data_IF_891028591335
#
_entry.id   IF_891028591335
#
_cell.length_a   1.000
_cell.length_b   1.000
_cell.length_c   1.000
_cell.angle_alpha   90.00
_cell.angle_beta   90.00
_cell.angle_gamma   90.00
#
_symmetry.space_group_name_H-M   'P 1'
#
loop_
_entity.id
_entity.type
_entity.pdbx_description
1 polymer ?
#
# COMPACT_ATOMS: atom_id res chain seq x y z
N UNK A 1 -21.64 12.25 -21.39
CA UNK A 1 -20.83 11.15 -20.81
C UNK A 1 -20.60 10.43 -21.90
N UNK A 2 -19.66 9.49 -22.14
CA UNK A 2 -18.50 9.36 -21.58
C UNK A 2 -16.93 9.81 -22.70
N UNK A 3 -15.71 10.02 -21.97
CA UNK A 3 -15.14 9.29 -23.46
C UNK A 3 -13.50 8.97 -22.57
N UNK A 4 -12.89 7.86 -23.07
CA UNK A 4 -11.48 7.87 -22.57
C UNK A 4 -11.14 7.05 -21.65
N UNK A 5 -10.82 5.44 -22.14
CA UNK A 5 -10.57 4.11 -21.39
C UNK A 5 -10.32 3.01 -21.71
N UNK A 6 -9.57 2.89 -23.06
CA UNK A 6 -9.69 1.61 -23.46
C UNK A 6 -8.63 0.92 -22.80
N UNK A 7 -8.14 -0.28 -23.11
CA UNK A 7 -7.28 -1.01 -21.65
C UNK A 7 -5.66 -0.72 -21.50
N UNK A 8 -5.58 0.25 -20.73
CA UNK A 8 -3.87 0.13 -20.61
C UNK A 8 -3.16 -0.73 -20.93
N UNK A 9 -2.30 -0.45 -21.67
CA UNK A 9 -1.30 -1.28 -21.72
C UNK A 9 -0.57 -2.06 -20.54
N UNK A 10 0.19 -2.67 -20.65
CA UNK A 10 1.23 -3.30 -19.43
C UNK A 10 1.70 -2.21 -19.12
N UNK A 11 1.62 -2.35 -17.46
CA UNK A 11 2.40 -1.17 -16.13
C UNK A 11 3.98 -1.43 -16.77
N UNK A 12 3.88 -0.28 -17.03
CA UNK A 12 5.60 0.34 -17.25
C UNK A 12 6.58 0.53 -16.03
N UNK A 13 6.10 1.35 -15.09
CA UNK A 13 6.79 1.34 -14.32
C UNK A 13 5.79 1.94 -12.72
N UNK A 14 6.86 1.90 -11.92
CA UNK A 14 6.78 2.05 -10.60
C UNK A 14 5.55 2.85 -10.41
N UNK A 15 5.80 4.49 -11.01
CA UNK A 15 4.90 5.63 -10.79
C UNK A 15 3.59 5.46 -11.24
N UNK A 16 3.61 4.65 -12.48
CA UNK A 16 2.25 4.34 -12.96
C UNK A 16 1.19 3.32 -12.26
N UNK A 17 2.02 2.45 -11.64
CA UNK A 17 1.59 1.45 -10.70
C UNK A 17 0.54 2.10 -9.75
N UNK A 18 1.31 3.01 -9.06
CA UNK A 18 0.46 3.80 -7.74
C UNK A 18 -0.27 4.93 -8.39
N UNK A 19 -0.53 5.52 -9.36
CA UNK A 19 -1.23 6.08 -10.46
C UNK A 19 -2.57 5.41 -10.38
N UNK A 20 -2.50 4.00 -10.64
CA UNK A 20 -3.22 3.18 -11.50
C UNK A 20 -4.30 2.76 -9.91
N UNK A 21 -3.48 2.30 -9.26
CA UNK A 21 -3.59 2.09 -7.70
C UNK A 21 -4.53 3.06 -7.29
N UNK A 22 -4.37 4.15 -7.24
CA UNK A 22 -5.21 5.52 -6.92
C UNK A 22 -6.50 5.65 -7.80
N UNK A 23 -6.53 5.72 -9.00
CA UNK A 23 -7.55 5.47 -10.17
C UNK A 23 -8.43 4.54 -9.39
N UNK A 24 -7.81 3.30 -9.03
CA UNK A 24 -8.89 2.19 -8.80
C UNK A 24 -9.50 2.50 -6.72
N UNK A 25 -8.81 2.89 -5.92
CA UNK A 25 -9.29 3.59 -4.88
C UNK A 25 -10.20 4.44 -5.17
N UNK A 26 -10.00 5.65 -6.04
CA UNK A 26 -10.90 6.99 -6.51
C UNK A 26 -12.43 6.02 -6.99
N UNK A 27 -12.23 5.11 -7.94
CA UNK A 27 -13.39 4.54 -7.99
C UNK A 27 -14.24 4.13 -6.69
N UNK A 28 -13.54 2.65 -6.20
CA UNK A 28 -14.09 1.92 -5.48
C UNK A 28 -14.81 2.58 -3.96
N UNK A 29 -14.29 3.64 -3.71
CA UNK A 29 -14.91 4.70 -3.04
C UNK A 29 -16.00 5.35 -3.28
N UNK A 30 -15.81 5.41 -4.14
CA UNK A 30 -17.42 6.19 -5.18
C UNK A 30 -18.22 5.34 -5.50
N UNK A 31 -18.03 4.16 -5.74
CA UNK A 31 -18.92 2.85 -6.35
C UNK A 31 -19.66 2.22 -5.00
N UNK A 32 -18.30 2.08 -4.01
CA UNK A 32 -18.37 1.17 -2.67
C UNK A 32 -18.12 1.92 -1.85
N UNK A 33 -18.62 2.93 -1.06
CA UNK A 33 -17.72 3.81 0.12
C UNK A 33 -17.09 3.51 1.15
N UNK A 34 -18.40 1.71 1.62
CA UNK A 34 -18.33 1.47 2.89
C UNK A 34 -17.53 -0.13 2.92
N UNK A 35 -16.92 -0.37 1.15
CA UNK A 35 -15.91 -1.22 1.28
C UNK A 35 -14.66 -1.42 2.08
N UNK A 36 -14.23 -2.42 2.78
CA UNK A 36 -12.97 -2.18 2.85
C UNK A 36 -11.44 -2.59 2.31
N UNK A 37 -12.17 -2.40 0.53
CA UNK A 37 -11.35 -2.26 -0.40
C UNK A 37 -10.54 -1.41 -0.83
N UNK A 38 -11.01 -0.19 -1.14
CA UNK A 38 -10.93 1.29 -1.64
C UNK A 38 -9.86 1.64 -0.14
N UNK A 39 -9.90 1.19 1.24
CA UNK A 39 -9.10 1.42 2.23
C UNK A 39 -7.54 0.63 1.90
N UNK A 40 -7.84 0.05 1.69
CA UNK A 40 -6.84 -1.04 2.00
C UNK A 40 -5.81 -1.09 0.89
N UNK A 41 -6.63 -0.30 -0.93
CA UNK A 41 -5.75 0.02 -1.77
C UNK A 41 -4.99 0.99 -1.30
N UNK A 42 -5.87 1.78 -0.26
CA UNK A 42 -5.31 3.73 0.05
C UNK A 42 -4.37 3.05 1.05
N UNK A 43 -4.25 2.32 1.94
CA UNK A 43 -2.95 1.92 2.67
C UNK A 43 -2.15 0.97 2.30
N UNK A 44 -2.05 0.07 1.41
CA UNK A 44 -0.96 -0.35 0.38
C UNK A 44 -0.35 0.71 -0.24
N UNK A 45 -0.77 1.68 -1.13
CA UNK A 45 -0.23 3.43 -1.47
C UNK A 45 0.77 3.97 -0.55
N UNK A 46 -0.09 3.85 0.58
CA UNK A 46 0.96 4.45 1.71
C UNK A 46 2.16 3.81 1.90
N UNK A 47 1.48 2.66 2.67
CA UNK A 47 2.80 1.67 2.98
C UNK A 47 3.76 1.12 1.58
N UNK A 48 3.60 1.52 0.53
CA UNK A 48 4.80 1.66 -0.98
C UNK A 48 5.07 2.64 -0.80
N UNK A 49 5.22 4.19 0.00
CA UNK A 49 6.12 5.27 0.08
C UNK A 49 6.97 5.51 1.06
N UNK A 50 6.76 4.31 2.00
CA UNK A 50 7.62 4.42 3.77
C UNK A 50 8.59 3.31 3.28
N UNK A 51 9.20 3.22 4.46
CA UNK A 51 10.73 2.66 4.35
C UNK A 51 10.02 1.59 5.27
N UNK A 52 10.25 0.04 4.90
CA UNK A 52 10.07 -1.41 5.06
C UNK A 52 10.01 -1.41 6.65
N UNK A 53 11.06 -0.87 7.20
CA UNK A 53 10.38 -0.69 8.90
C UNK A 53 9.48 0.36 9.48
N UNK A 54 9.02 1.16 8.74
CA UNK A 54 8.27 1.75 9.42
C UNK A 54 6.62 1.35 8.88
N UNK A 55 6.85 0.47 7.60
CA UNK A 55 5.70 -0.19 7.18
C UNK A 55 5.44 -1.59 8.42
N UNK A 56 6.19 -2.00 8.85
CA UNK A 56 6.58 -3.24 9.86
C UNK A 56 5.87 -2.65 11.46
N UNK A 57 6.26 -1.72 11.79
CA UNK A 57 5.67 -0.74 13.02
C UNK A 57 4.22 -0.64 12.97
N UNK A 58 3.90 0.09 11.80
CA UNK A 58 2.40 0.61 11.32
C UNK A 58 1.73 -0.69 11.77
N UNK A 59 1.96 -1.69 11.25
CA UNK A 59 1.04 -2.83 10.71
C UNK A 59 0.82 -3.80 12.06
N UNK A 60 1.87 -3.52 12.95
CA UNK A 60 2.34 -4.38 14.04
C UNK A 60 1.50 -3.41 15.16
N UNK A 61 1.21 -2.11 15.07
CA UNK A 61 0.44 -0.92 16.29
C UNK A 61 1.38 -0.93 17.16
N UNK A 62 2.57 -1.30 17.46
CA UNK A 62 3.10 -1.11 18.48
C UNK A 62 3.48 -2.00 19.70
N UNK A 63 2.94 -3.70 18.68
CA UNK A 63 3.60 -4.89 19.38
C UNK A 63 5.03 -5.20 19.49
N UNK A 64 5.60 -4.76 19.88
CA UNK A 64 6.80 -4.77 20.10
C UNK A 64 7.46 -6.28 20.06
N UNK A 65 6.70 -6.91 21.03
CA UNK A 65 7.63 -8.21 21.16
C UNK A 65 7.14 -8.58 19.19
N UNK A 66 6.21 -9.00 18.80
CA UNK A 66 5.87 -8.93 17.00
C UNK A 66 6.89 -8.51 16.31
N UNK A 67 7.08 -7.43 16.76
CA UNK A 67 8.29 -6.49 15.81
C UNK A 67 9.59 -6.90 15.90
N UNK A 68 10.20 -7.03 17.20
CA UNK A 68 11.93 -7.79 17.24
C UNK A 68 11.74 -9.06 16.62
N UNK A 69 10.90 -10.12 17.16
CA UNK A 69 10.82 -11.28 15.90
C UNK A 69 10.68 -11.17 14.30
N UNK A 70 10.34 -9.99 13.77
CA UNK A 70 10.09 -10.08 12.51
C UNK A 70 11.02 -9.52 12.10
N UNK A 71 11.90 -8.34 12.50
CA UNK A 71 13.31 -7.78 12.54
C UNK A 71 14.81 -9.04 12.56
N UNK A 72 14.37 -9.73 13.51
CA UNK A 72 15.88 -10.63 13.88
C UNK A 72 14.98 -11.70 12.47
N UNK A 73 13.98 -12.36 12.36
CA UNK A 73 14.16 -13.19 11.46
C UNK A 73 14.53 -12.48 9.80
N UNK A 74 14.64 -11.96 9.63
CA UNK A 74 15.05 -10.57 8.51
C UNK A 74 16.70 -10.61 8.80
N UNK A 75 16.88 -10.58 9.76
CA UNK A 75 18.87 -10.32 10.35
C UNK A 75 18.95 -8.63 10.12
N UNK A 76 18.16 -7.96 10.05
CA UNK A 76 18.33 -6.87 10.20
C UNK A 76 18.23 -6.14 11.96
N UNK A 77 19.45 -6.00 12.20
CA UNK A 77 20.18 -5.61 13.53
C UNK A 77 19.54 -4.18 13.78
N UNK A 78 19.48 -3.73 14.49
CA UNK A 78 19.25 -2.01 15.18
C UNK A 78 20.69 -1.69 14.90
N UNK A 79 21.01 -0.93 14.28
CA UNK A 79 22.12 -0.40 14.17
C UNK A 79 22.19 0.55 15.22
N UNK A 80 22.62 0.64 16.50
CA UNK A 80 22.02 1.34 17.83
C UNK A 80 23.06 2.62 17.66
#
# INVERSE_FOLDING_TARGET
>A
APAAGGPAGPIGSRDEAYRRLREIADYLRRTEPHSPVSYLVERAIAWGQMPFQAVIKDVLKGNVPAYSAVLETLGIREEK
#
